data_IF_874063735583
#
_entry.id   IF_874063735583
#
_cell.length_a   1.000
_cell.length_b   1.000
_cell.length_c   1.000
_cell.angle_alpha   90.00
_cell.angle_beta   90.00
_cell.angle_gamma   90.00
#
_symmetry.space_group_name_H-M   'P 1'
#
loop_
_entity.id
_entity.type
_entity.pdbx_description
1 polymer ?
#
# COMPACT_ATOMS: atom_id res chain seq x y z
N UNK A 1 12.27 10.14 3.58
CA UNK A 1 12.42 8.66 2.63
C UNK A 1 13.19 9.73 1.51
N UNK A 2 13.87 8.84 0.89
CA UNK A 2 14.73 9.30 -0.50
C UNK A 2 14.67 7.97 -1.17
N UNK A 3 14.19 8.46 -2.77
CA UNK A 3 14.63 7.25 -4.03
C UNK A 3 15.26 7.52 -4.94
N UNK A 4 16.01 6.58 -5.17
CA UNK A 4 16.81 7.16 -6.58
C UNK A 4 16.20 6.12 -7.76
N UNK A 5 15.56 6.54 -9.38
CA UNK A 5 15.30 5.51 -10.53
C UNK A 5 14.15 4.61 -9.12
N UNK A 6 14.57 3.13 -9.67
CA UNK A 6 13.20 2.03 -8.47
C UNK A 6 13.16 2.70 -7.49
N UNK A 7 14.08 2.92 -6.66
CA UNK A 7 13.57 3.47 -5.78
C UNK A 7 12.85 4.54 -5.23
N UNK A 8 12.42 5.74 -6.23
CA UNK A 8 11.79 5.92 -6.66
C UNK A 8 9.97 5.53 -6.28
N UNK A 9 10.30 5.03 -7.07
CA UNK A 9 8.71 4.35 -7.64
C UNK A 9 8.18 3.85 -6.27
N UNK A 10 9.04 2.83 -5.61
CA UNK A 10 8.34 2.22 -4.69
C UNK A 10 8.89 3.37 -3.86
N UNK A 11 9.41 4.46 -3.19
CA UNK A 11 8.93 5.49 -2.21
C UNK A 11 7.69 6.50 -2.78
N UNK A 12 7.10 6.52 -3.29
CA UNK A 12 5.73 6.91 -3.97
C UNK A 12 4.56 5.57 -3.40
N UNK A 13 4.89 4.69 -3.69
CA UNK A 13 4.09 3.62 -3.58
C UNK A 13 3.77 3.67 -1.82
N UNK A 14 5.07 3.76 -1.37
CA UNK A 14 4.87 3.22 0.20
C UNK A 14 4.74 4.78 0.75
N UNK A 15 4.88 5.80 0.33
CA UNK A 15 3.75 7.07 0.36
C UNK A 15 2.46 7.45 0.49
N UNK A 16 2.05 6.66 -0.47
CA UNK A 16 0.47 6.58 -0.68
C UNK A 16 -0.34 5.40 0.04
N UNK A 17 0.77 4.54 0.16
CA UNK A 17 0.00 3.41 1.12
C UNK A 17 -0.21 3.93 2.27
N UNK A 18 0.77 4.67 3.26
CA UNK A 18 0.49 5.21 4.28
C UNK A 18 -0.27 6.06 4.49
N UNK A 19 -0.19 7.05 3.34
CA UNK A 19 -1.56 7.95 3.28
C UNK A 19 -3.19 7.09 3.80
N UNK A 20 -3.06 6.10 3.03
CA UNK A 20 -4.38 5.38 2.53
C UNK A 20 -4.48 4.72 4.02
N UNK A 21 -3.29 4.06 4.88
CA UNK A 21 -3.66 2.74 5.34
C UNK A 21 -2.97 2.70 6.60
N UNK A 22 -2.31 3.96 6.90
CA UNK A 22 -1.45 4.46 7.82
C UNK A 22 -1.99 5.78 8.19
N UNK A 23 -2.76 6.23 8.56
CA UNK A 23 -2.51 8.02 8.96
C UNK A 23 -1.95 8.09 10.10
N UNK A 24 -2.04 7.51 10.82
CA UNK A 24 -1.10 7.97 12.38
C UNK A 24 0.28 7.82 11.68
N UNK A 25 1.35 7.24 11.00
CA UNK A 25 2.78 6.85 10.77
C UNK A 25 2.61 7.68 9.75
N UNK A 26 1.91 8.30 8.94
CA UNK A 26 1.80 9.38 7.84
C UNK A 26 1.38 10.65 8.42
N UNK A 27 0.70 10.97 9.53
CA UNK A 27 0.70 12.15 9.37
C UNK A 27 2.02 12.62 11.01
N UNK A 28 2.25 11.24 11.67
CA UNK A 28 3.21 12.02 12.54
C UNK A 28 4.81 11.01 12.53
N UNK A 29 4.82 10.71 11.74
CA UNK A 29 6.17 9.74 11.70
C UNK A 29 6.93 10.13 9.89
N UNK A 30 6.34 9.85 8.80
CA UNK A 30 6.73 10.09 7.18
C UNK A 30 6.49 11.86 7.00
N UNK A 31 7.27 12.34 7.58
CA UNK A 31 7.35 14.07 7.59
C UNK A 31 7.59 14.23 5.61
N UNK A 32 8.40 13.42 4.88
CA UNK A 32 8.62 13.12 3.55
C UNK A 32 9.05 12.76 2.69
N UNK A 33 8.61 12.71 1.29
CA UNK A 33 9.43 11.81 0.56
C UNK A 33 9.52 12.81 -0.29
N UNK A 34 11.13 13.04 -0.76
CA UNK A 34 12.21 13.03 -2.24
C UNK A 34 12.67 11.87 -3.02
N UNK A 35 12.12 12.07 -4.15
CA UNK A 35 12.17 10.88 -5.31
C UNK A 35 13.40 12.10 -6.24
N UNK A 36 14.28 11.38 -6.87
CA UNK A 36 15.58 12.09 -7.93
C UNK A 36 15.19 11.10 -9.02
N UNK A 37 14.89 12.22 -10.23
CA UNK A 37 14.29 11.00 -11.86
C UNK A 37 13.66 10.33 -11.34
N UNK A 38 12.39 10.13 -10.53
CA UNK A 38 11.08 9.34 -10.44
C UNK A 38 10.45 9.22 -11.88
N UNK A 39 10.51 8.08 -12.51
CA UNK A 39 9.22 8.30 -13.43
C UNK A 39 7.60 8.61 -13.08
N UNK A 40 6.95 8.68 -13.77
CA UNK A 40 5.69 8.92 -13.75
C UNK A 40 4.83 7.34 -13.70
N UNK A 41 4.52 7.24 -12.20
CA UNK A 41 3.30 6.11 -12.75
C UNK A 41 1.87 6.22 -13.77
N UNK A 42 3.01 5.90 -14.43
CA UNK A 42 1.54 5.66 -15.97
C UNK A 42 1.31 4.56 -16.07
N UNK A 43 0.14 3.60 -15.73
CA UNK A 43 -0.44 2.64 -16.31
C UNK A 43 -1.53 3.18 -17.17
N UNK A 44 -1.39 2.30 -18.30
CA UNK A 44 -2.92 2.67 -19.34
C UNK A 44 -4.59 1.99 -18.62
N UNK A 45 -5.86 2.33 -18.60
CA UNK A 45 -6.96 1.23 -19.28
C UNK A 45 -6.65 0.62 -19.81
N UNK A 46 -6.05 0.58 -21.22
CA UNK A 46 -5.92 -0.39 -22.20
C UNK A 46 -4.63 -1.18 -22.28
N UNK A 47 -3.77 -1.30 -21.15
CA UNK A 47 -2.57 -2.24 -21.06
C UNK A 47 -3.26 -3.21 -20.36
N UNK A 48 -2.92 -4.60 -20.61
CA UNK A 48 -3.85 -6.04 -20.37
C UNK A 48 -3.26 -6.36 -18.75
N UNK A 49 -2.36 -5.64 -17.94
CA UNK A 49 -2.45 -5.43 -16.89
C UNK A 49 -2.53 -4.19 -16.12
N UNK A 50 -3.05 -3.92 -16.09
CA UNK A 50 -3.98 -2.59 -15.22
C UNK A 50 -4.68 -3.00 -13.53
N UNK A 51 -4.13 -4.19 -13.63
CA UNK A 51 -5.47 -5.18 -12.52
C UNK A 51 -4.87 -5.05 -11.13
N UNK A 52 -4.37 -3.97 -10.94
CA UNK A 52 -3.35 -4.08 -9.60
C UNK A 52 -3.57 -2.37 -8.81
N UNK A 53 -4.79 -1.88 -8.91
CA UNK A 53 -4.67 -0.35 -8.02
C UNK A 53 -3.87 0.65 -9.03
N UNK A 54 -2.59 0.30 -9.22
CA UNK A 54 -1.74 1.19 -9.62
C UNK A 54 -2.20 2.60 -10.25
N UNK A 55 -2.92 2.77 -10.93
CA UNK A 55 -3.47 4.22 -11.74
C UNK A 55 -3.81 5.00 -10.33
N UNK A 56 -4.42 4.70 -9.42
CA UNK A 56 -4.83 5.19 -8.23
C UNK A 56 -3.83 5.53 -7.54
N UNK A 57 -2.65 5.02 -7.52
CA UNK A 57 -1.45 5.34 -6.86
C UNK A 57 -0.52 6.55 -7.67
N UNK A 58 -0.72 6.83 -9.07
CA UNK A 58 -0.44 7.54 -9.86
C UNK A 58 -1.33 9.00 -9.39
N UNK A 59 -2.52 9.23 -9.09
CA UNK A 59 -3.50 10.33 -8.56
C UNK A 59 -3.08 10.38 -7.13
N UNK A 60 -2.92 9.61 -6.50
CA UNK A 60 -2.66 9.92 -4.84
C UNK A 60 -1.35 10.20 -4.99
N UNK A 61 -0.55 9.90 -5.65
CA UNK A 61 0.71 10.15 -5.15
C UNK A 61 1.17 11.96 -5.90
N UNK A 62 0.46 12.43 -6.97
CA UNK A 62 -0.03 13.62 -7.37
C UNK A 62 -0.47 14.58 -6.20
N UNK A 63 -1.28 13.84 -6.03
CA UNK A 63 -2.04 14.63 -4.62
C UNK A 63 -1.30 14.58 -3.25
N UNK A 64 -0.47 14.05 -2.70
CA UNK A 64 0.64 14.12 -2.06
C UNK A 64 1.83 14.96 -2.61
N UNK A 65 2.09 15.15 -3.95
CA UNK A 65 3.17 16.22 -4.44
C UNK A 65 2.92 17.14 -4.44
N UNK A 66 1.38 17.36 -4.81
CA UNK A 66 0.91 18.87 -4.19
C UNK A 66 0.51 19.89 -2.76
N UNK A 67 0.53 18.65 -2.41
CA UNK A 67 0.61 18.99 -1.14
C UNK A 67 1.91 19.37 -0.05
N UNK A 68 2.87 19.28 -1.07
CA UNK A 68 4.49 19.19 -0.85
C UNK A 68 5.22 17.91 0.34
N UNK A 69 4.43 16.91 0.44
CA UNK A 69 4.57 15.49 1.36
C UNK A 69 5.72 14.84 0.47
N UNK A 70 5.14 14.90 -0.85
CA UNK A 70 6.20 14.21 -2.03
C UNK A 70 7.23 15.59 -2.84
N UNK A 71 8.54 15.04 -2.82
CA UNK A 71 9.06 16.13 -3.57
C UNK A 71 9.51 15.49 -4.81
N UNK A 72 9.35 15.37 -5.80
CA UNK A 72 10.01 15.21 -7.03
C UNK A 72 11.34 16.09 -7.60
N UNK A 73 12.16 15.72 -7.81
CA UNK A 73 13.30 16.25 -8.30
C UNK A 73 13.76 15.88 -9.46
N UNK A 74 13.83 16.26 -10.83
CA UNK A 74 14.55 15.57 -12.41
C UNK A 74 15.41 16.10 -12.78
N UNK A 75 16.42 15.53 -13.47
CA UNK A 75 17.73 16.73 -14.11
C UNK A 75 17.04 16.41 -15.45
N UNK A 76 17.39 17.20 -15.91
CA UNK A 76 16.60 17.86 -17.23
C UNK A 76 16.99 17.45 -18.56
N UNK A 77 18.63 16.67 -18.15
CA UNK A 77 19.08 15.91 -19.62
C UNK A 77 18.72 14.35 -19.05
N UNK A 78 17.86 14.17 -18.42
CA UNK A 78 17.71 12.42 -17.91
C UNK A 78 17.67 12.07 -19.59
N UNK A 79 18.24 10.44 -19.43
CA UNK A 79 18.38 9.67 -20.54
C UNK A 79 17.57 8.92 -20.76
N UNK A 80 16.82 8.36 -19.60
CA UNK A 80 16.13 6.84 -19.33
C UNK A 80 14.52 7.59 -18.84
N UNK A 81 14.09 8.52 -17.58
CA UNK A 81 13.47 9.37 -17.15
C UNK A 81 12.64 10.36 -18.61
N UNK A 82 12.26 10.16 -19.52
CA UNK A 82 12.11 11.21 -20.54
C UNK A 82 11.28 11.61 -20.35
N UNK A 83 10.66 13.07 -21.39
CA UNK A 83 9.73 14.44 -20.96
C UNK A 83 8.50 13.12 -20.97
N UNK A 84 8.42 12.40 -21.77
CA UNK A 84 6.80 11.28 -22.30
C UNK A 84 6.79 10.49 -20.74
N UNK A 85 7.43 10.52 -19.68
CA UNK A 85 7.48 9.90 -18.76
C UNK A 85 7.80 10.27 -17.56
N UNK A 86 8.03 11.55 -17.63
CA UNK A 86 8.17 12.61 -16.47
C UNK A 86 6.78 12.82 -15.59
N UNK A 87 7.09 12.86 -14.14
CA UNK A 87 6.04 13.67 -13.72
C UNK A 87 5.63 14.80 -14.28
N UNK A 88 4.21 15.55 -13.80
CA UNK A 88 3.28 16.70 -14.40
C UNK A 88 4.79 17.77 -13.45
N UNK A 89 4.98 18.79 -15.07
CA UNK A 89 5.67 19.67 -14.54
C UNK A 89 5.82 21.08 -13.57
N UNK A 90 4.15 21.41 -12.95
CA UNK A 90 4.13 21.67 -12.13
C UNK A 90 3.71 20.30 -10.21
N UNK A 91 4.62 19.85 -10.38
CA UNK A 91 5.06 18.98 -9.55
C UNK A 91 6.36 17.98 -9.27
N UNK A 92 7.05 19.05 -10.39
CA UNK A 92 8.65 18.52 -10.56
C UNK A 92 9.55 19.71 -10.38
N UNK A 93 10.58 19.69 -9.81
CA UNK A 93 11.57 20.80 -9.45
C UNK A 93 12.76 20.44 -10.60
N UNK A 94 13.06 21.30 -11.29
CA UNK A 94 13.98 20.93 -12.42
C UNK A 94 15.61 21.00 -11.83
N UNK A 95 16.57 20.23 -12.17
CA UNK A 95 17.72 20.45 -10.95
C UNK A 95 19.15 20.65 -12.14
N UNK A 96 18.42 21.19 -13.50
CA UNK A 96 19.40 21.37 -14.66
C UNK A 96 20.00 20.58 -14.92
N UNK A 97 21.44 20.57 -16.12
CA UNK A 97 21.89 18.95 -16.95
C UNK A 97 22.80 19.02 -16.06
N UNK A 98 23.07 17.42 -16.12
CA UNK A 98 24.12 16.64 -15.22
C UNK A 98 25.20 16.45 -16.16
N UNK A 99 26.01 16.00 -16.19
CA UNK A 99 26.65 14.62 -16.58
C UNK A 99 27.14 13.72 -16.60
N UNK A 100 25.87 13.31 -16.01
CA UNK A 100 25.50 12.41 -15.03
C UNK A 100 24.32 11.36 -15.55
N UNK A 101 23.72 12.41 -15.82
CA UNK A 101 22.33 11.96 -16.24
C UNK A 101 21.73 11.28 -15.57
N UNK A 102 20.46 9.95 -15.76
CA UNK A 102 19.67 9.24 -14.66
C UNK A 102 20.56 8.63 -13.80
N UNK A 103 22.06 8.97 -14.01
CA UNK A 103 22.77 7.87 -12.41
C UNK A 103 22.59 8.85 -10.71
N UNK A 104 22.52 7.45 -10.30
CA UNK A 104 23.00 8.08 -8.97
C UNK A 104 24.01 9.32 -8.48
N UNK A 105 24.79 9.39 -9.22
CA UNK A 105 25.83 10.17 -9.20
C UNK A 105 25.01 11.93 -9.66
N UNK A 106 24.26 12.24 -10.06
CA UNK A 106 24.09 13.33 -10.93
C UNK A 106 23.36 14.34 -9.35
N UNK A 107 22.81 13.82 -8.54
CA UNK A 107 22.34 14.25 -7.40
C UNK A 107 23.76 15.07 -5.92
N UNK A 108 24.93 14.22 -6.89
CA UNK A 108 26.36 14.43 -5.82
C UNK A 108 26.92 15.92 -6.56
N UNK A 109 26.51 16.20 -8.04
CA UNK A 109 26.95 17.70 -8.32
C UNK A 109 26.21 18.77 -7.83
N UNK A 110 27.27 19.99 -7.98
CA UNK A 110 27.17 21.35 -7.49
C UNK A 110 26.03 22.08 -6.92
N UNK A 111 24.92 21.91 -8.55
CA UNK A 111 23.71 22.12 -8.51
C UNK A 111 22.77 21.86 -7.81
N UNK A 112 22.53 20.61 -7.27
CA UNK A 112 22.03 20.07 -6.17
C UNK A 112 21.86 20.50 -4.72
N UNK A 113 22.98 21.59 -4.63
CA UNK A 113 23.56 22.66 -3.53
C UNK A 113 23.02 23.60 -2.89
N UNK A 114 22.04 23.70 -4.13
CA UNK A 114 21.08 25.14 -4.50
C UNK A 114 19.35 24.96 -4.08
N UNK A 115 19.33 23.67 -3.78
CA UNK A 115 18.14 23.18 -2.99
C UNK A 115 17.91 23.21 -1.63
N UNK A 116 16.87 24.25 -1.53
CA UNK A 116 16.15 23.50 0.02
C UNK A 116 16.53 22.82 1.07
N UNK A 117 17.30 22.76 1.83
CA UNK A 117 17.76 21.34 2.85
C UNK A 117 18.45 20.01 1.46
N UNK A 118 18.74 20.47 0.46
CA UNK A 118 20.31 19.03 0.30
C UNK A 118 21.43 19.55 0.51
N UNK A 119 21.98 18.62 1.45
CA UNK A 119 23.06 19.21 1.58
C UNK A 119 24.05 17.99 1.14
N UNK A 120 25.29 18.03 0.48
CA UNK A 120 26.11 16.64 -0.04
C UNK A 120 26.98 16.58 0.55
N UNK A 121 27.54 15.62 1.40
CA UNK A 121 28.83 15.45 1.90
C UNK A 121 29.57 14.83 0.94
N UNK A 122 31.28 14.88 1.50
CA UNK A 122 31.96 14.42 0.71
C UNK A 122 31.43 12.64 0.54
N UNK A 123 32.19 12.28 -0.55
CA UNK A 123 32.04 10.55 -0.95
C UNK A 123 32.50 9.95 0.08
N UNK A 124 33.83 10.31 0.38
CA UNK A 124 34.71 9.29 0.88
C UNK A 124 34.20 8.84 2.64
N UNK A 125 33.22 10.30 3.09
CA UNK A 125 33.46 9.96 4.46
C UNK A 125 31.87 10.42 5.20
N UNK A 126 31.45 9.41 5.73
CA UNK A 126 30.22 10.18 6.64
C UNK A 126 30.43 11.60 7.18
N UNK A 127 30.48 12.48 6.65
CA UNK A 127 31.01 14.09 7.27
C UNK A 127 29.85 14.39 8.04
N UNK A 128 30.20 15.25 9.45
CA UNK A 128 28.99 15.60 10.21
C UNK A 128 28.68 17.09 9.55
N UNK A 129 28.78 17.00 8.14
CA UNK A 129 27.72 18.12 7.73
C UNK A 129 26.68 17.92 7.84
N UNK A 130 25.57 16.67 7.71
CA UNK A 130 24.41 16.39 8.10
C UNK A 130 23.56 16.16 9.55
N UNK A 131 22.47 16.58 9.28
CA UNK A 131 21.77 17.15 10.83
C UNK A 131 21.70 15.76 11.25
N UNK A 132 21.86 14.83 12.39
CA UNK A 132 21.41 13.73 12.80
C UNK A 132 20.40 14.11 14.38
N UNK A 133 19.60 13.24 14.13
CA UNK A 133 18.67 13.91 15.11
C UNK A 133 18.89 12.67 16.40
N UNK A 134 19.17 13.70 17.21
CA UNK A 134 19.80 12.87 18.70
C UNK A 134 18.88 12.05 19.18
N UNK A 135 17.26 11.87 18.71
CA UNK A 135 16.44 10.90 18.97
C UNK A 135 17.32 9.36 18.69
N UNK A 136 17.53 9.54 17.51
CA UNK A 136 17.34 8.20 17.34
C UNK A 136 19.02 7.45 17.72
N UNK A 137 19.97 8.12 18.69
CA UNK A 137 20.86 7.59 19.71
C UNK A 137 20.06 6.92 21.08
N UNK A 138 18.35 6.89 20.57
CA UNK A 138 17.70 6.62 21.67
C UNK A 138 16.81 5.72 21.65
N UNK A 139 16.85 5.30 20.17
CA UNK A 139 16.10 4.31 19.46
C UNK A 139 16.69 2.72 19.81
N UNK A 140 15.63 2.02 20.66
CA UNK A 140 16.01 0.46 20.82
C UNK A 140 15.40 -0.23 20.14
N UNK A 141 15.39 -1.21 19.39
CA UNK A 141 14.46 -2.63 18.47
C UNK A 141 14.29 -3.18 19.91
N UNK A 142 13.13 -3.43 20.30
CA UNK A 142 12.73 -4.73 20.71
C UNK A 142 11.99 -6.19 20.37
N UNK A 143 13.16 -6.90 19.84
CA UNK A 143 12.87 -8.19 19.12
C UNK A 143 11.66 -8.32 19.80
N UNK A 144 10.38 -8.54 19.06
CA UNK A 144 9.19 -9.30 19.07
C UNK A 144 9.17 -10.25 19.71
N UNK A 145 8.85 -10.25 21.53
CA UNK A 145 8.95 -11.62 22.16
C UNK A 145 7.62 -12.24 21.51
N UNK A 146 7.95 -13.97 21.42
CA UNK A 146 6.71 -14.88 20.94
C UNK A 146 5.93 -14.60 22.16
N UNK A 147 4.50 -14.23 22.52
CA UNK A 147 4.05 -14.49 23.45
C UNK A 147 3.66 -15.74 24.14
N UNK A 148 3.70 -16.03 25.15
CA UNK A 148 3.56 -17.69 25.57
C UNK A 148 2.07 -17.74 25.35
N UNK A 149 2.00 -18.80 24.67
CA UNK A 149 0.86 -19.80 24.69
C UNK A 149 0.33 -19.92 26.06
N UNK A 150 -1.08 -19.24 27.03
CA UNK A 150 -1.70 -19.68 28.18
C UNK A 150 -2.44 -20.64 27.70
N UNK A 151 -1.98 -22.33 29.03
CA UNK A 151 -2.48 -23.09 29.03
C UNK A 151 -3.95 -23.37 29.42
N UNK A 152 -4.70 -22.60 29.29
CA UNK A 152 -5.66 -22.44 30.23
C UNK A 152 -6.91 -22.34 28.78
N UNK A 153 -7.36 -24.23 28.25
CA UNK A 153 -8.44 -23.72 27.43
C UNK A 153 -9.92 -24.77 28.12
N UNK A 154 -10.79 -24.05 28.07
CA UNK A 154 -12.02 -24.27 28.32
C UNK A 154 -12.66 -25.38 26.94
N UNK A 155 -12.95 -26.12 27.60
CA UNK A 155 -14.05 -27.56 27.05
C UNK A 155 -14.49 -27.37 25.13
N UNK A 156 -13.71 -28.95 24.33
CA UNK A 156 -13.82 -28.92 23.72
C UNK A 156 -15.76 -28.56 23.02
N UNK A 157 -16.27 -27.46 23.16
CA UNK A 157 -17.47 -27.78 22.14
C UNK A 157 -17.06 -27.61 20.65
N UNK A 158 -18.15 -28.44 19.76
CA UNK A 158 -17.85 -28.49 18.52
C UNK A 158 -17.86 -27.09 18.13
N UNK A 159 -16.78 -26.49 17.64
CA UNK A 159 -17.24 -25.22 16.43
C UNK A 159 -18.06 -25.21 15.55
N UNK A 160 -19.47 -24.42 15.34
CA UNK A 160 -20.14 -24.48 14.28
C UNK A 160 -19.89 -23.46 13.73
N UNK A 161 -20.20 -23.68 12.33
CA UNK A 161 -20.33 -22.54 11.17
C UNK A 161 -21.34 -21.38 10.93
N UNK A 162 -21.11 -20.73 12.03
CA UNK A 162 -22.72 -19.71 12.04
C UNK A 162 -22.90 -19.03 10.79
N UNK A 163 -22.10 -18.80 10.13
CA UNK A 163 -21.89 -18.34 8.67
C UNK A 163 -23.18 -19.05 7.63
N UNK A 164 -22.81 -20.09 7.67
CA UNK A 164 -23.36 -21.02 6.76
C UNK A 164 -24.93 -20.71 6.53
N UNK A 165 -24.97 -20.69 5.05
CA UNK A 165 -26.56 -20.02 4.36
C UNK A 165 -27.16 -18.78 5.44
N UNK A 166 -26.02 -17.87 5.82
CA UNK A 166 -27.17 -16.81 6.07
C UNK A 166 -27.06 -15.61 5.19
N UNK A 167 -27.79 -14.47 5.08
CA UNK A 167 -27.58 -13.48 4.27
C UNK A 167 -26.41 -12.93 4.12
N UNK A 168 -25.93 -12.33 2.87
CA UNK A 168 -25.01 -12.34 2.51
C UNK A 168 -25.11 -10.98 1.47
N UNK A 169 -24.28 -9.67 1.31
CA UNK A 169 -24.44 -8.65 0.24
C UNK A 169 -23.05 -8.68 0.25
N UNK A 170 -22.81 -7.88 -0.89
CA UNK A 170 -21.55 -7.83 -1.50
C UNK A 170 -21.49 -6.37 -2.54
N UNK A 171 -20.56 -5.63 -2.57
CA UNK A 171 -20.42 -4.56 -2.90
C UNK A 171 -20.88 -4.03 -4.03
N UNK A 172 -20.32 -4.98 -4.70
CA UNK A 172 -21.09 -5.68 -6.51
C UNK A 172 -20.70 -7.07 -7.10
N UNK A 173 -21.24 -7.41 -7.64
CA UNK A 173 -20.86 -8.91 -8.59
C UNK A 173 -20.73 -9.00 -9.91
N UNK A 174 -19.64 -9.68 -10.38
CA UNK A 174 -18.99 -9.64 -11.46
C UNK A 174 -19.13 -11.14 -11.75
N UNK A 175 -19.09 -11.73 -13.03
CA UNK A 175 -19.09 -13.04 -13.61
C UNK A 175 -19.72 -14.05 -12.77
N UNK A 176 -20.79 -14.15 -12.37
CA UNK A 176 -21.68 -14.52 -12.00
C UNK A 176 -21.43 -14.84 -10.55
N UNK A 177 -20.28 -14.27 -9.79
CA UNK A 177 -20.00 -14.74 -8.33
C UNK A 177 -20.68 -14.04 -7.51
N UNK A 178 -21.49 -14.49 -7.23
CA UNK A 178 -22.93 -14.18 -6.16
C UNK A 178 -22.26 -14.08 -4.64
N UNK A 179 -22.36 -13.45 -3.73
CA UNK A 179 -22.10 -13.50 -2.59
C UNK A 179 -22.43 -14.85 -1.71
N UNK A 180 -23.55 -15.10 -1.74
CA UNK A 180 -24.34 -16.67 -0.88
C UNK A 180 -22.92 -17.64 -1.46
N UNK A 181 -21.78 -17.75 -2.04
CA UNK A 181 -21.12 -19.19 -2.86
C UNK A 181 -19.81 -18.84 -1.71
N UNK A 182 -19.65 -17.57 -0.41
CA UNK A 182 -19.20 -17.78 0.13
C UNK A 182 -19.39 -18.42 1.72
N UNK A 183 -20.86 -18.20 1.73
CA UNK A 183 -21.67 -19.32 2.91
C UNK A 183 -22.24 -20.90 2.38
N UNK A 184 -21.72 -21.05 1.08
CA UNK A 184 -22.27 -22.60 0.42
C UNK A 184 -21.90 -23.75 1.15
N UNK A 185 -21.26 -23.45 2.33
CA UNK A 185 -20.57 -24.69 2.68
C UNK A 185 -19.13 -25.48 2.17
N UNK A 186 -18.90 -25.09 1.35
CA UNK A 186 -17.68 -25.47 0.47
C UNK A 186 -16.30 -24.68 0.59
N UNK A 187 -15.32 -25.33 0.56
CA UNK A 187 -13.86 -24.45 0.58
C UNK A 187 -13.34 -24.14 -0.70
N UNK A 188 -13.64 -24.97 -1.58
CA UNK A 188 -12.96 -25.07 -3.08
C UNK A 188 -12.84 -23.89 -3.89
N UNK A 189 -11.58 -23.18 -3.74
CA UNK A 189 -11.20 -22.13 -4.27
C UNK A 189 -11.36 -22.28 -5.96
N UNK A 190 -11.81 -23.11 -6.75
CA UNK A 190 -11.69 -22.71 -8.36
C UNK A 190 -12.75 -22.48 -8.39
N UNK A 191 -12.94 -20.96 -9.04
CA UNK A 191 -13.40 -20.43 -9.29
C UNK A 191 -14.63 -21.13 -10.59
N UNK A 192 -14.34 -22.01 -11.39
CA UNK A 192 -15.20 -22.63 -12.37
C UNK A 192 -15.69 -23.64 -11.34
N UNK A 193 -15.80 -23.78 -10.64
CA UNK A 193 -16.14 -24.69 -9.74
C UNK A 193 -17.75 -24.41 -9.09
N UNK A 194 -18.00 -22.96 -9.53
CA UNK A 194 -19.30 -22.37 -8.58
C UNK A 194 -18.85 -21.96 -7.07
N UNK A 195 -17.98 -22.16 -6.56
CA UNK A 195 -17.84 -21.90 -5.12
C UNK A 195 -17.40 -20.38 -4.63
N UNK A 196 -16.95 -20.10 -5.26
CA UNK A 196 -16.53 -18.77 -5.19
C UNK A 196 -16.87 -17.58 -5.76
N UNK A 197 -16.76 -16.30 -4.57
CA UNK A 197 -17.47 -14.91 -4.72
C UNK A 197 -16.47 -13.75 -6.42
N UNK A 198 -16.93 -13.12 -6.33
CA UNK A 198 -16.60 -12.11 -6.90
C UNK A 198 -17.32 -10.70 -7.33
N UNK A 199 -16.62 -9.88 -7.04
CA UNK A 199 -17.05 -7.94 -7.01
C UNK A 199 -16.45 -7.86 -8.59
N UNK A 200 -17.40 -6.71 -9.13
CA UNK A 200 -16.13 -6.09 -10.07
C UNK A 200 -14.92 -5.26 -9.71
N UNK A 201 -14.33 -5.25 -10.38
CA UNK A 201 -13.00 -4.07 -9.93
C UNK A 201 -13.47 -2.86 -9.25
N UNK A 202 -13.64 -2.72 -8.18
CA UNK A 202 -13.50 -1.35 -7.93
C UNK A 202 -12.84 -0.84 -6.54
N UNK A 203 -12.54 0.22 -6.04
CA UNK A 203 -11.81 0.61 -5.00
C UNK A 203 -12.88 0.41 -3.66
N UNK A 204 -11.94 -0.21 -2.82
CA UNK A 204 -12.72 -1.03 -1.82
C UNK A 204 -13.92 -1.97 -1.51
N UNK A 205 -13.66 -2.73 -2.17
CA UNK A 205 -14.75 -4.23 -2.66
C UNK A 205 -14.52 -4.29 -1.40
N UNK A 206 -16.01 -4.91 -0.69
CA UNK A 206 -16.27 -5.35 0.43
C UNK A 206 -17.37 -6.37 -0.04
N UNK A 207 -17.25 -7.33 0.93
CA UNK A 207 -18.61 -8.37 1.16
C UNK A 207 -18.68 -8.83 2.60
N UNK A 208 -20.20 -8.90 3.00
CA UNK A 208 -20.51 -9.08 4.39
C UNK A 208 -21.46 -10.05 4.18
N UNK A 209 -22.16 -10.81 5.81
CA UNK A 209 -22.71 -11.97 6.09
C UNK A 209 -23.12 -10.83 7.46
N UNK A 210 -24.96 -10.94 7.29
CA UNK A 210 -25.52 -10.91 8.37
C UNK A 210 -25.98 -12.34 9.51
N UNK A 211 -25.57 -12.08 10.54
CA UNK A 211 -25.69 -13.59 10.95
C UNK A 211 -27.13 -13.73 11.94
N UNK A 212 -27.81 -12.61 11.18
CA UNK A 212 -29.51 -12.52 11.93
C UNK A 212 -29.28 -11.90 13.34
N UNK A 213 -28.54 -12.26 14.13
CA UNK A 213 -27.91 -11.91 15.98
C UNK A 213 -27.19 -12.06 16.12
N UNK A 214 -26.66 -11.09 17.17
CA UNK A 214 -25.68 -10.88 17.79
C UNK A 214 -25.03 -12.52 18.26
N UNK A 215 -24.03 -12.58 17.82
CA UNK A 215 -23.12 -14.54 17.82
C UNK A 215 -21.43 -13.89 18.53
N UNK A 216 -21.02 -14.59 19.42
CA UNK A 216 -20.28 -14.75 20.31
C UNK A 216 -19.20 -15.58 18.96
N UNK A 217 -17.97 -14.93 18.09
CA UNK A 217 -17.41 -15.44 17.33
C UNK A 217 -15.74 -15.95 17.85
N UNK A 218 -16.05 -17.24 18.01
CA UNK A 218 -14.45 -17.35 18.28
C UNK A 218 -13.19 -18.20 17.18
N UNK A 219 -13.84 -17.76 16.08
CA UNK A 219 -12.81 -18.26 14.96
C UNK A 219 -13.49 -17.68 13.80
N UNK A 220 -12.66 -17.13 12.54
CA UNK A 220 -12.98 -16.82 11.33
C UNK A 220 -11.73 -17.22 10.60
N UNK A 221 -12.67 -18.19 9.69
CA UNK A 221 -11.82 -18.86 8.50
C UNK A 221 -12.09 -18.37 7.47
N UNK A 222 -11.25 -17.56 6.50
CA UNK A 222 -11.64 -17.29 5.00
C UNK A 222 -10.72 -17.90 3.92
N UNK A 223 -11.19 -18.80 3.12
CA UNK A 223 -10.91 -19.16 2.17
C UNK A 223 -10.54 -19.34 0.43
N UNK A 224 -9.37 -18.68 0.44
CA UNK A 224 -9.04 -17.46 -1.15
C UNK A 224 -9.55 -18.30 -2.14
N UNK A 225 -9.81 -18.27 -3.45
CA UNK A 225 -9.23 -18.55 -4.75
C UNK A 225 -8.12 -19.00 -5.13
N UNK A 226 -8.35 -20.13 -5.51
CA UNK A 226 -6.74 -21.39 -5.76
C UNK A 226 -6.69 -21.08 -7.24
N UNK A 227 -7.25 -21.20 -8.01
CA UNK A 227 -7.21 -21.06 -9.67
C UNK A 227 -6.47 -20.06 -10.41
N UNK A 228 -6.34 -19.02 -9.93
CA UNK A 228 -5.39 -17.90 -10.20
C UNK A 228 -6.19 -16.41 -9.57
N UNK A 229 -5.49 -15.73 -9.79
CA UNK A 229 -5.32 -13.71 -8.78
C UNK A 229 -5.31 -14.29 -7.53
N UNK A 230 -4.77 -15.10 -6.91
CA UNK A 230 -4.81 -15.31 -5.49
C UNK A 230 -4.09 -13.69 -4.38
N UNK A 231 -3.07 -13.40 -5.43
CA UNK A 231 -2.79 -12.02 -4.45
C UNK A 231 -3.78 -10.69 -4.82
N UNK A 232 -5.45 -11.02 -4.99
CA UNK A 232 -6.10 -9.83 -4.74
C UNK A 232 -6.55 -9.70 -3.48
N UNK A 233 -6.70 -11.23 -2.55
CA UNK A 233 -7.04 -11.34 -1.40
C UNK A 233 -6.01 -11.12 -0.55
N UNK A 234 -5.40 -9.79 -0.97
CA UNK A 234 -4.32 -9.10 0.33
C UNK A 234 -4.66 -8.23 0.52
N UNK A 235 -3.95 -7.45 1.79
CA UNK A 235 -4.44 -6.28 2.20
C UNK A 235 -5.85 -6.11 2.44
N UNK A 236 -6.59 -6.55 3.32
CA UNK A 236 -7.30 -6.28 3.71
C UNK A 236 -7.96 -6.38 5.23
N UNK A 237 -9.08 -5.82 5.39
CA UNK A 237 -9.85 -5.62 6.69
C UNK A 237 -10.91 -6.46 7.21
N UNK A 238 -10.81 -7.22 8.38
CA UNK A 238 -12.03 -8.05 8.46
C UNK A 238 -12.99 -6.99 10.16
N UNK A 239 -13.96 -6.92 9.44
CA UNK A 239 -14.25 -5.33 10.58
C UNK A 239 -15.77 -6.47 10.98
N UNK A 240 -15.83 -6.38 12.52
CA UNK A 240 -17.03 -6.71 13.14
C UNK A 240 -18.00 -6.10 13.17
N UNK A 241 -19.39 -6.07 13.62
CA UNK A 241 -20.30 -4.57 13.69
C UNK A 241 -21.21 -5.63 14.66
N UNK A 242 -21.98 -4.95 15.76
CA UNK A 242 -22.43 -5.10 16.69
C UNK A 242 -24.20 -5.17 16.44
N UNK A 243 -25.61 -5.70 16.66
CA UNK A 243 -26.24 -5.07 16.36
C UNK A 243 -27.34 -3.98 16.02
N UNK A 244 -26.25 -3.06 16.59
CA UNK A 244 -26.42 -1.28 15.89
C UNK A 244 -26.03 -0.70 14.91
N UNK A 245 -24.72 -1.90 14.70
CA UNK A 245 -24.38 -1.65 12.94
C UNK A 245 -22.48 -0.80 13.49
N UNK A 246 -22.03 -0.72 14.63
CA UNK A 246 -21.44 -0.54 15.18
C UNK A 246 -20.16 -1.10 15.07
N UNK A 247 -18.85 -0.66 14.13
CA UNK A 247 -17.32 -1.17 14.79
C UNK A 247 -17.14 -1.67 16.58
N UNK A 248 -16.83 -3.21 16.49
CA UNK A 248 -16.45 -3.80 17.95
C UNK A 248 -14.89 -3.56 18.00
N UNK A 249 -14.14 -2.91 18.55
CA UNK A 249 -12.98 -3.23 18.67
C UNK A 249 -12.42 -4.18 19.44
#
# INVERSE_FOLDING_TARGET
>A
MTGHSLGCYLAQIAAVEAYQKYPDFYNHVLRKVTTFSAPKVITSRTVWNAKNGFWDVGLESRKLAVSGKIKHYVVDNDNVVTPLIHNNRDIVTFTGNSRFKHRSRGYFESPMNDIPNFNIGKQATLDKHGYRDPKLDKVRFFKKQALPQSSSQPSAEPMENIALGKQVTQSSTAFGGDARRAVDGKVDGNYGHNSVTHTNFQSKPWWQVDLAKEETIRQINIYNRTDTAQDRLANFDVILLDSSGKEIE
#
